data_IF_599136773742
#
_entry.id   IF_599136773742
#
_cell.length_a   1.000
_cell.length_b   1.000
_cell.length_c   1.000
_cell.angle_alpha   90.00
_cell.angle_beta   90.00
_cell.angle_gamma   90.00
#
_symmetry.space_group_name_H-M   'P 1'
#
loop_
_entity.id
_entity.type
_entity.pdbx_description
1 polymer ?
#
# COMPACT_ATOMS: atom_id res chain seq x y z
N UNK A 1 17.97 -12.27 2.92
CA UNK A 1 17.65 -11.75 4.33
C UNK A 1 16.49 -11.41 4.88
N UNK A 2 15.53 -11.58 5.91
CA UNK A 2 14.48 -11.54 6.34
C UNK A 2 14.56 -10.25 7.16
N UNK A 3 13.59 -8.83 7.13
CA UNK A 3 14.19 -8.09 8.20
C UNK A 3 13.97 -8.47 9.87
N UNK A 4 14.56 -7.82 10.37
CA UNK A 4 13.94 -8.36 12.20
C UNK A 4 12.83 -8.07 12.27
N UNK A 5 12.36 -8.88 13.05
CA UNK A 5 10.50 -8.82 13.48
C UNK A 5 10.36 -7.49 13.97
N UNK A 6 11.08 -7.44 15.17
CA UNK A 6 11.06 -5.96 15.65
C UNK A 6 11.04 -4.73 15.01
N UNK A 7 12.03 -4.89 14.04
CA UNK A 7 11.90 -3.44 13.43
C UNK A 7 10.96 -3.55 12.05
N UNK A 8 10.75 -4.68 11.85
CA UNK A 8 9.38 -4.43 10.67
C UNK A 8 8.03 -4.43 11.16
N UNK A 9 7.81 -5.06 12.66
CA UNK A 9 6.78 -4.39 13.78
C UNK A 9 6.37 -2.83 13.49
N UNK A 10 7.38 -2.27 14.03
CA UNK A 10 7.46 -0.79 13.98
C UNK A 10 7.27 0.29 12.85
N UNK A 11 7.95 -0.44 11.86
CA UNK A 11 7.81 0.18 10.84
C UNK A 11 6.27 0.03 10.08
N UNK A 12 6.05 -1.28 10.18
CA UNK A 12 4.19 -1.35 9.81
C UNK A 12 3.63 -0.41 10.58
N UNK A 13 3.27 -0.44 11.81
CA UNK A 13 2.56 0.16 12.88
C UNK A 13 3.04 1.65 12.05
N UNK A 14 3.99 1.89 12.02
CA UNK A 14 4.13 3.63 11.89
C UNK A 14 3.49 3.31 10.29
N UNK A 15 3.83 3.06 8.92
CA UNK A 15 3.12 2.95 8.10
C UNK A 15 1.26 2.56 7.93
N UNK A 16 0.81 1.80 9.02
CA UNK A 16 -0.56 2.32 9.54
C UNK A 16 -1.31 3.64 9.66
N UNK A 17 -0.39 4.55 10.34
CA UNK A 17 -0.61 5.46 10.50
C UNK A 17 -0.56 6.81 9.13
N UNK A 18 1.14 6.61 8.77
CA UNK A 18 0.99 7.36 7.52
C UNK A 18 0.15 7.06 6.12
N UNK A 19 -0.05 5.80 6.25
CA UNK A 19 -0.81 5.35 4.80
C UNK A 19 -2.36 5.85 5.25
N UNK A 20 -2.90 6.14 6.22
CA UNK A 20 -4.94 6.30 6.26
C UNK A 20 -4.71 7.22 4.91
N UNK A 21 -4.44 7.97 4.18
CA UNK A 21 -5.29 8.46 3.38
C UNK A 21 -5.28 7.49 2.39
N UNK A 22 -4.43 6.25 2.04
CA UNK A 22 -5.02 5.19 1.25
C UNK A 22 -6.06 4.73 1.68
N UNK A 23 -5.97 4.63 3.02
CA UNK A 23 -7.19 3.78 3.69
C UNK A 23 -8.77 4.20 3.65
N UNK A 24 -8.58 5.63 3.34
CA UNK A 24 -9.58 6.64 2.82
C UNK A 24 -10.13 6.69 1.59
N UNK A 25 -9.27 6.79 0.80
CA UNK A 25 -9.34 6.73 -0.89
C UNK A 25 -9.95 5.06 -1.04
N UNK A 26 -9.24 4.25 -0.40
CA UNK A 26 -10.35 2.86 -0.54
C UNK A 26 -11.20 2.37 -0.39
N UNK A 27 -11.68 3.53 0.79
CA UNK A 27 -12.95 3.17 1.40
C UNK A 27 -14.38 4.03 0.86
N UNK A 28 -13.69 4.64 -0.24
CA UNK A 28 -14.36 5.37 -1.18
C UNK A 28 -15.41 4.44 -2.51
N UNK A 29 -16.63 4.43 -2.32
CA UNK A 29 -17.37 3.49 -3.16
C UNK A 29 -16.71 3.59 -4.81
N UNK A 30 -16.69 4.72 -5.37
CA UNK A 30 -16.05 5.37 -6.44
C UNK A 30 -15.34 4.89 -6.97
N UNK A 31 -14.56 4.18 -6.98
CA UNK A 31 -13.09 3.23 -7.03
C UNK A 31 -13.72 2.09 -7.69
N UNK A 32 -14.91 1.80 -7.43
CA UNK A 32 -15.11 0.38 -7.41
C UNK A 32 -16.17 -0.05 -7.97
N UNK A 33 -17.49 1.17 -7.32
CA UNK A 33 -18.86 1.48 -8.15
C UNK A 33 -19.39 1.44 -9.63
N UNK A 34 -20.06 0.35 -10.22
CA UNK A 34 -20.85 0.72 -11.48
C UNK A 34 -21.77 1.68 -11.52
N UNK A 35 -22.16 2.36 -10.49
CA UNK A 35 -22.42 3.62 -10.16
C UNK A 35 -22.08 4.60 -10.45
N UNK A 36 -20.83 4.77 -10.23
CA UNK A 36 -19.50 6.03 -10.89
C UNK A 36 -19.54 6.18 -11.97
N UNK A 37 -19.28 7.43 -12.29
CA UNK A 37 -18.76 8.16 -13.91
C UNK A 37 -17.63 7.22 -13.92
N UNK A 38 -16.92 7.04 -15.21
CA UNK A 38 -15.83 6.52 -15.75
C UNK A 38 -14.69 7.30 -14.98
N UNK A 39 -14.68 8.89 -15.39
CA UNK A 39 -14.12 10.32 -15.17
C UNK A 39 -13.61 10.08 -13.48
N UNK A 40 -14.77 9.59 -12.30
CA UNK A 40 -14.29 9.44 -11.23
C UNK A 40 -13.61 8.10 -10.60
N UNK A 41 -14.25 7.21 -11.53
CA UNK A 41 -12.72 6.12 -11.21
C UNK A 41 -11.42 6.14 -11.71
N UNK A 42 -11.56 6.92 -12.83
CA UNK A 42 -9.69 7.56 -13.48
C UNK A 42 -9.51 8.62 -12.09
N UNK A 43 -10.01 9.53 -11.92
CA UNK A 43 -9.45 10.22 -10.76
C UNK A 43 -8.66 9.69 -9.40
N UNK A 44 -9.88 8.76 -9.14
CA UNK A 44 -9.41 7.52 -8.25
C UNK A 44 -8.26 6.95 -8.46
N UNK A 45 -7.93 6.01 -9.60
CA UNK A 45 -6.92 5.32 -9.51
C UNK A 45 -5.76 5.83 -9.44
N UNK A 46 -5.95 7.44 -10.10
CA UNK A 46 -4.27 8.32 -10.68
C UNK A 46 -4.18 8.39 -9.06
N UNK A 47 -4.88 8.62 -8.13
CA UNK A 47 -4.88 9.27 -7.27
C UNK A 47 -4.17 8.77 -6.23
N UNK A 48 -5.12 6.83 -6.03
CA UNK A 48 -3.94 5.91 -5.43
C UNK A 48 -3.27 5.71 -5.94
N UNK A 49 -3.00 5.61 -7.40
CA UNK A 49 -1.43 5.62 -7.73
C UNK A 49 -0.18 6.93 -6.96
N UNK A 50 -0.78 8.08 -7.07
CA UNK A 50 0.01 9.05 -6.31
C UNK A 50 0.19 8.82 -5.25
N UNK A 51 -1.00 8.18 -3.74
CA UNK A 51 -0.61 8.02 -2.60
C UNK A 51 0.33 6.57 -2.32
N UNK A 52 0.49 5.66 -3.24
CA UNK A 52 1.13 4.55 -3.36
C UNK A 52 2.67 4.58 -3.44
N UNK A 53 2.67 5.77 -5.04
CA UNK A 53 4.25 6.26 -5.12
C UNK A 53 4.44 6.92 -3.60
N UNK A 54 3.71 8.28 -2.94
CA UNK A 54 4.38 9.03 -2.22
C UNK A 54 4.58 8.07 -1.22
N UNK A 55 3.64 6.62 -1.14
CA UNK A 55 4.14 5.78 0.73
C UNK A 55 5.37 5.21 -0.11
N UNK A 56 5.92 5.09 -1.15
CA UNK A 56 7.28 4.32 -1.71
C UNK A 56 8.36 5.22 -1.79
N UNK A 57 8.16 6.37 -1.70
CA UNK A 57 9.35 7.82 -1.17
C UNK A 57 9.69 8.54 -0.15
N UNK A 58 8.46 8.27 0.36
CA UNK A 58 7.96 8.32 2.28
C UNK A 58 8.79 7.41 2.98
N UNK A 59 8.93 5.79 2.42
CA UNK A 59 8.93 4.64 3.23
C UNK A 59 10.43 4.68 4.07
N UNK A 60 11.38 4.92 3.39
CA UNK A 60 12.81 5.29 3.83
C UNK A 60 12.95 6.24 5.26
N UNK A 61 12.07 7.28 5.00
CA UNK A 61 12.09 7.78 6.44
C UNK A 61 11.29 7.41 7.27
N UNK A 62 9.86 6.98 7.50
CA UNK A 62 9.37 6.27 8.19
C UNK A 62 9.81 5.86 8.66
N UNK A 63 10.54 4.33 8.12
CA UNK A 63 11.46 3.80 8.79
C UNK A 63 12.51 4.14 9.36
N UNK A 64 13.43 5.06 8.99
CA UNK A 64 14.12 5.60 9.50
C UNK A 64 14.02 6.37 11.15
N UNK A 65 13.23 6.79 10.89
CA UNK A 65 12.42 7.87 12.20
C UNK A 65 11.98 6.43 13.48
N UNK A 66 11.12 5.73 13.02
CA UNK A 66 11.06 4.25 14.25
C UNK A 66 11.78 3.19 14.34
N UNK A 67 12.63 3.28 13.69
CA UNK A 67 14.41 2.28 13.66
C UNK A 67 15.49 2.75 13.21
N UNK A 68 15.82 3.75 13.81
CA UNK A 68 16.92 4.80 13.17
C UNK A 68 18.28 3.51 13.14
N UNK A 69 19.44 3.80 12.52
CA UNK A 69 20.26 2.97 12.54
C UNK A 69 21.83 3.77 12.44
N UNK A 70 21.92 4.36 13.20
CA UNK A 70 23.67 5.35 13.51
C UNK A 70 23.05 6.42 12.21
N UNK A 71 24.65 6.50 12.38
CA UNK A 71 24.55 7.94 10.77
C UNK A 71 24.23 7.43 9.53
N UNK A 72 24.31 6.53 9.49
CA UNK A 72 23.81 6.02 8.08
C UNK A 72 21.95 5.70 7.80
N UNK A 73 21.39 5.91 8.89
CA UNK A 73 19.85 5.22 8.86
C UNK A 73 18.98 6.24 10.02
N UNK A 74 18.93 7.42 9.64
CA UNK A 74 18.17 8.76 9.97
C UNK A 74 17.36 9.04 9.68
N UNK A 75 16.16 9.83 10.06
CA UNK A 75 15.75 10.66 9.47
C UNK A 75 16.54 11.88 8.68
N UNK A 76 15.57 12.54 7.81
CA UNK A 76 15.70 13.60 7.09
C UNK A 76 17.38 13.41 5.65
N UNK A 77 17.88 11.83 6.37
CA UNK A 77 18.59 11.66 5.55
C UNK A 77 18.44 10.06 4.78
N UNK A 78 17.73 9.48 5.23
CA UNK A 78 17.52 8.06 4.63
C UNK A 78 16.73 7.75 3.02
N UNK A 79 16.51 9.18 2.42
CA UNK A 79 16.39 9.27 1.19
C UNK A 79 17.60 9.46 0.47
N UNK A 80 17.97 10.49 1.23
CA UNK A 80 19.13 10.44 0.48
C UNK A 80 20.56 9.25 0.19
N UNK A 81 20.32 8.35 1.06
CA UNK A 81 21.00 7.15 1.37
C UNK A 81 20.53 6.47 0.16
N UNK A 82 19.41 5.79 -0.34
CA UNK A 82 18.30 5.29 -1.30
C UNK A 82 19.07 6.25 -2.46
N UNK A 83 18.70 7.20 -2.63
CA UNK A 83 19.65 7.98 -3.79
C UNK A 83 21.18 7.61 -4.07
N UNK A 84 21.77 7.60 -3.59
CA UNK A 84 23.73 7.11 -3.41
C UNK A 84 22.96 5.39 -3.29
N UNK A 85 22.44 4.53 -3.37
CA UNK A 85 21.89 3.07 -3.20
C UNK A 85 21.76 3.00 -4.73
N UNK A 86 20.79 4.10 -5.41
CA UNK A 86 20.20 3.95 -6.61
C UNK A 86 21.60 4.24 -7.82
N UNK A 87 22.21 5.43 -6.98
CA UNK A 87 23.09 5.75 -8.35
C UNK A 87 24.78 4.47 -8.06
N UNK A 88 24.73 3.94 -6.93
CA UNK A 88 25.95 2.57 -6.74
C UNK A 88 25.22 1.15 -7.55
N UNK A 89 24.53 1.09 -6.99
CA UNK A 89 23.66 -0.36 -7.74
C UNK A 89 22.03 -0.33 -7.93
N UNK A 90 21.98 0.02 -8.71
CA UNK A 90 20.48 0.27 -9.60
C UNK A 90 20.01 -0.73 -9.23
N UNK A 91 20.49 -2.60 -9.77
CA UNK A 91 20.00 -3.14 -9.98
C UNK A 91 19.29 -3.82 -8.43
N UNK A 92 20.76 -3.90 -7.65
CA UNK A 92 19.56 -4.25 -5.90
C UNK A 92 18.29 -3.28 -5.75
N UNK A 93 18.63 -1.85 -6.01
CA UNK A 93 17.40 -1.29 -5.85
C UNK A 93 16.06 -1.86 -6.61
N UNK A 94 16.45 -2.26 -8.07
CA UNK A 94 15.24 -2.61 -8.84
C UNK A 94 14.67 -3.89 -8.58
N UNK A 95 15.18 -4.61 -7.75
CA UNK A 95 14.58 -5.62 -7.31
C UNK A 95 14.36 -5.51 -5.78
N UNK A 96 14.30 -4.90 -4.96
CA UNK A 96 13.51 -4.37 -3.75
C UNK A 96 12.22 -3.94 -4.14
N UNK A 97 12.24 -2.98 -4.90
CA UNK A 97 10.79 -2.47 -5.88
C UNK A 97 10.37 -3.52 -6.72
N UNK A 98 10.92 -4.48 -7.48
CA UNK A 98 10.03 -5.61 -7.64
C UNK A 98 9.57 -6.67 -6.53
N UNK A 99 10.21 -6.56 -5.36
CA UNK A 99 9.30 -7.26 -4.22
C UNK A 99 8.10 -6.66 -3.31
N UNK A 100 8.32 -5.47 -3.88
CA UNK A 100 7.00 -4.39 -3.56
C UNK A 100 6.20 -4.25 -4.59
N UNK A 101 6.51 -4.38 -5.70
CA UNK A 101 5.54 -4.79 -6.49
C UNK A 101 4.73 -5.85 -6.76
N UNK A 102 5.57 -6.97 -6.53
CA UNK A 102 5.01 -8.33 -6.37
C UNK A 102 3.97 -8.42 -5.17
N UNK A 103 4.20 -7.65 -4.20
CA UNK A 103 3.20 -7.58 -2.73
C UNK A 103 2.02 -6.52 -3.31
N UNK A 104 2.32 -5.66 -4.05
CA UNK A 104 1.37 -4.76 -4.33
C UNK A 104 0.37 -5.41 -5.21
N UNK A 105 0.78 -6.39 -5.97
CA UNK A 105 -0.30 -7.05 -6.88
C UNK A 105 -1.08 -8.16 -6.08
N UNK A 106 -0.17 -8.94 -5.38
CA UNK A 106 -1.09 -9.92 -3.69
C UNK A 106 -1.91 -9.23 -3.29
N UNK A 107 -1.60 -8.28 -2.94
CA UNK A 107 -2.64 -7.48 -1.99
C UNK A 107 -4.04 -6.96 -2.99
N UNK A 108 -4.05 -6.70 -4.48
CA UNK A 108 -5.23 -6.62 -5.07
C UNK A 108 -5.51 -8.16 -5.30
N UNK A 109 -4.96 -9.30 -5.55
CA UNK A 109 -5.44 -10.41 -5.67
C UNK A 109 -5.98 -11.26 -4.74
N UNK A 110 -5.73 -10.50 -3.52
CA UNK A 110 -6.35 -10.74 -2.00
C UNK A 110 -7.89 -10.12 -1.87
N UNK A 111 -8.10 -8.75 -2.06
CA UNK A 111 -9.02 -7.88 -2.66
C UNK A 111 -10.11 -8.47 -3.56
N UNK A 112 -9.95 -9.48 -4.71
CA UNK A 112 -10.60 -9.99 -5.53
C UNK A 112 -11.33 -11.25 -4.79
N UNK A 113 -10.01 -12.20 -4.59
CA UNK A 113 -10.77 -13.09 -3.51
C UNK A 113 -11.65 -12.87 -2.32
N UNK A 114 -11.68 -11.61 -1.64
CA UNK A 114 -12.36 -11.30 -0.73
C UNK A 114 -13.86 -10.38 -1.37
N UNK A 115 -13.38 -10.33 -1.96
CA UNK A 115 -14.94 -9.49 -3.18
C UNK A 115 -15.20 -11.01 -3.66
N UNK A 116 -15.40 -12.11 -4.27
CA UNK A 116 -16.09 -13.31 -4.68
C UNK A 116 -16.66 -14.07 -3.63
N UNK A 117 -15.90 -14.01 -2.18
CA UNK A 117 -16.38 -14.92 -1.13
C UNK A 117 -17.54 -13.63 -0.57
N UNK A 118 -16.98 -12.61 -0.34
CA UNK A 118 -18.08 -11.60 0.59
C UNK A 118 -18.20 -10.24 -0.30
N UNK A 119 -19.34 -10.54 -1.29
CA UNK A 119 -20.07 -9.66 -2.69
C UNK A 119 -20.36 -8.75 -1.71
N UNK A 120 -19.95 -7.60 -2.80
CA UNK A 120 -20.53 -6.07 -2.12
C UNK A 120 -21.83 -5.45 -2.94
N UNK A 121 -21.61 -5.89 -3.68
CA UNK A 121 -22.75 -5.63 -5.12
C UNK A 121 -23.70 -7.26 -5.67
N UNK A 122 -24.66 -7.19 -5.34
CA UNK A 122 -26.07 -8.03 -5.67
C UNK A 122 -26.96 -7.73 -6.15
N UNK A 123 -27.67 -8.09 -7.52
CA UNK A 123 -29.23 -7.95 -7.56
C UNK A 123 -30.65 -7.33 -6.31
N UNK A 124 -30.68 -6.47 -6.86
CA UNK A 124 -31.92 -6.03 -6.34
C UNK A 124 -32.93 -6.93 -6.11
N UNK A 125 -33.38 -8.33 -5.59
CA UNK A 125 -34.50 -8.84 -5.81
C UNK A 125 -36.10 -7.78 -6.02
N UNK A 126 -36.23 -6.86 -5.38
CA UNK A 126 -37.08 -5.93 -5.86
C UNK A 126 -37.65 -5.00 -6.88
N UNK A 127 -36.42 -5.35 -7.69
CA UNK A 127 -36.16 -4.41 -8.97
C UNK A 127 -36.57 -5.23 -10.15
N UNK A 128 -38.37 -4.52 -10.13
CA UNK A 128 -39.18 -5.31 -11.64
C UNK A 128 -40.59 -5.21 -10.88
N UNK A 129 -40.82 -5.00 -9.81
CA UNK A 129 -41.73 -5.01 -8.60
C UNK A 129 -42.42 -3.62 -7.74
N UNK A 130 -41.08 -2.96 -7.88
CA UNK A 130 -41.33 -1.68 -7.45
C UNK A 130 -40.29 -0.41 -8.52
N UNK A 131 -41.25 0.29 -8.61
CA UNK A 131 -40.44 1.71 -9.62
C UNK A 131 -38.81 2.46 -9.24
N UNK A 132 -39.23 2.26 -7.72
CA UNK A 132 -38.25 2.90 -6.52
C UNK A 132 -37.45 1.90 -6.46
N UNK A 133 -37.05 0.91 -6.52
CA UNK A 133 -36.58 -0.09 -6.44
C UNK A 133 -35.01 0.22 -6.95
N UNK A 134 -33.57 0.20 -7.24
CA UNK A 134 -32.65 0.47 -7.86
C UNK A 134 -32.29 -1.01 -8.02
N UNK A 135 -31.43 -0.77 -8.81
CA UNK A 135 -30.84 -2.27 -9.89
C UNK A 135 -30.44 -3.20 -9.12
N UNK A 136 -29.26 -2.71 -7.95
CA UNK A 136 -27.85 -3.23 -7.55
C UNK A 136 -28.13 -2.15 -5.97
N UNK A 137 -27.87 -3.70 -4.83
CA UNK A 137 -27.98 -3.40 -3.68
C UNK A 137 -26.39 -3.40 -3.21
N UNK A 138 -25.73 -2.50 -2.55
CA UNK A 138 -24.63 -1.93 -2.05
C UNK A 138 -24.43 -2.62 -0.64
N UNK A 139 -23.34 -3.27 -0.95
CA UNK A 139 -23.59 -3.61 0.99
C UNK A 139 -21.83 -2.91 1.28
N UNK A 140 -21.98 -1.94 2.12
CA UNK A 140 -20.91 -1.05 2.35
C UNK A 140 -19.93 -2.29 3.64
N UNK A 141 -20.33 -2.73 4.40
CA UNK A 141 -19.63 -3.87 5.32
C UNK A 141 -18.39 -4.58 4.77
N UNK A 142 -19.00 -5.42 3.59
CA UNK A 142 -18.16 -6.13 2.87
C UNK A 142 -17.30 -5.31 2.17
N UNK A 143 -17.83 -4.56 1.36
CA UNK A 143 -17.05 -3.48 0.96
C UNK A 143 -15.72 -3.02 1.58
N UNK A 144 -16.19 -2.29 2.79
CA UNK A 144 -15.16 -2.08 3.89
C UNK A 144 -13.81 -3.23 4.38
N UNK A 145 -14.05 -4.39 4.78
CA UNK A 145 -13.48 -5.19 4.75
C UNK A 145 -12.62 -5.51 3.64
N UNK A 146 -13.35 -5.66 2.30
CA UNK A 146 -12.33 -5.55 1.30
C UNK A 146 -11.09 -4.68 1.13
N UNK A 147 -11.52 -3.44 1.12
CA UNK A 147 -10.49 -2.28 1.33
C UNK A 147 -9.66 -2.57 2.81
N UNK A 148 -10.37 -2.40 3.40
CA UNK A 148 -9.32 -2.53 5.15
C UNK A 148 -8.00 -3.62 4.40
N UNK A 149 -8.37 -5.39 3.57
CA UNK A 149 -7.41 -6.30 3.81
C UNK A 149 -6.20 -5.65 2.81
N UNK A 150 -7.03 -4.92 1.39
CA UNK A 150 -6.05 -4.23 0.76
C UNK A 150 -5.04 -3.31 1.50
N UNK A 151 -5.46 -2.78 2.15
CA UNK A 151 -4.56 -1.33 3.05
C UNK A 151 -3.64 -2.37 3.83
N UNK A 152 -3.91 -3.88 4.70
CA UNK A 152 -3.02 -4.07 5.44
C UNK A 152 -2.22 -4.15 4.60
N UNK A 153 -2.15 -5.04 3.68
CA UNK A 153 -0.91 -5.81 2.33
C UNK A 153 -0.38 -4.65 2.31
N UNK A 154 -0.53 -3.50 1.42
CA UNK A 154 0.01 -2.58 1.15
C UNK A 154 1.21 -1.80 1.90
N UNK A 155 0.60 -1.50 3.16
CA UNK A 155 0.94 -1.31 4.21
C UNK A 155 2.08 -2.11 4.91
N UNK A 156 2.08 -3.16 4.80
CA UNK A 156 3.19 -4.72 5.35
C UNK A 156 4.38 -4.43 3.63
N UNK A 157 3.47 -4.35 2.29
CA UNK A 157 4.34 -4.03 1.87
C UNK A 157 5.53 -3.33 1.39
N UNK A 158 4.99 -2.02 2.00
CA UNK A 158 6.06 -0.35 2.48
C UNK A 158 7.09 -0.98 3.29
N UNK A 159 6.22 -1.27 4.37
CA UNK A 159 7.34 -1.52 5.33
C UNK A 159 8.72 -2.57 5.07
N UNK A 160 8.21 -3.50 4.16
CA UNK A 160 8.74 -5.02 3.81
C UNK A 160 10.36 -3.74 2.80
N UNK A 161 9.17 -3.42 2.05
CA UNK A 161 10.45 -2.19 1.12
C UNK A 161 11.39 -1.33 1.84
N UNK A 162 11.00 -1.07 2.59
CA UNK A 162 11.49 0.33 3.39
C UNK A 162 12.71 -0.93 4.43
N UNK A 163 11.98 -1.85 4.82
CA UNK A 163 13.11 -2.78 5.52
C UNK A 163 14.20 -3.16 5.33
N UNK A 164 14.36 -3.76 3.90
CA UNK A 164 15.19 -4.07 2.67
C UNK A 164 16.21 -3.40 2.34
N UNK A 165 15.19 -1.91 1.95
CA UNK A 165 16.28 -1.12 1.68
C UNK A 165 17.45 -0.44 3.03
N UNK A 166 16.79 -0.89 3.74
CA UNK A 166 17.44 -0.25 5.28
C UNK A 166 18.88 -1.35 5.31
N UNK A 167 18.57 -2.49 5.32
CA UNK A 167 19.42 -3.44 5.68
C UNK A 167 20.34 -3.51 4.37
N UNK A 168 19.90 -3.03 2.69
CA UNK A 168 21.21 -2.88 1.67
C UNK A 168 22.36 -1.48 2.44
N UNK A 169 21.26 -0.67 2.99
CA UNK A 169 22.21 0.59 3.58
C UNK A 169 23.21 0.19 4.60
N UNK A 170 23.08 -0.51 5.26
CA UNK A 170 23.81 -0.83 6.25
C UNK A 170 24.53 -2.59 6.06
N UNK A 171 24.39 -2.65 5.27
CA UNK A 171 24.79 -4.07 5.18
C UNK A 171 26.48 -4.00 4.93
N UNK A 172 27.15 -2.76 3.90
CA UNK A 172 28.56 -2.77 3.24
C UNK A 172 29.41 -1.64 4.05
N UNK A 173 30.45 -2.27 4.86
CA UNK A 173 31.53 -1.30 5.44
C UNK A 173 32.53 -0.92 4.18
N UNK A 174 32.35 0.66 3.77
CA UNK A 174 33.29 1.02 3.19
C UNK A 174 33.50 2.38 3.95
N UNK A 175 34.65 1.84 4.79
CA UNK A 175 35.36 2.80 5.47
C UNK A 175 36.24 2.48 6.76
N UNK A 176 36.99 1.63 5.98
CA UNK A 176 38.32 1.46 7.04
C UNK A 176 39.72 1.63 5.94
#
# INVERSE_FOLDING_TARGET
MIPPIGVLGRVYAASLVVNLPILALLLTPQIRSRVGSEATMAISVVALLGLVVAAVVLAPEVSARVAPAGARWRFGSARAQVRALIRRDRRAYAWRLGEFVVLYIAAQGLGGAIAWIMPHIWSNPDFGSDPAAGQWEFHYPNFAVQAAAIYLVICLASSWYACRLRQLALARPDDR
#
